data_IF_277034206220
#
_entry.id   IF_277034206220
#
_cell.length_a   1.000
_cell.length_b   1.000
_cell.length_c   1.000
_cell.angle_alpha   90.00
_cell.angle_beta   90.00
_cell.angle_gamma   90.00
#
_symmetry.space_group_name_H-M   'P 1'
#
loop_
_entity.id
_entity.type
_entity.pdbx_description
1 polymer ?
#
# COMPACT_ATOMS: atom_id res chain seq x y z
N UNK A 1 -11.14 0.64 -12.46
CA UNK A 1 -10.63 -0.68 -12.82
C UNK A 1 -9.65 -0.15 -13.20
N UNK A 2 -9.00 0.70 -14.02
CA UNK A 2 -7.14 0.86 -14.76
C UNK A 2 -6.56 1.21 -13.67
N UNK A 3 -6.76 1.37 -12.47
CA UNK A 3 -5.52 1.67 -11.09
C UNK A 3 -5.32 0.51 -10.45
N UNK A 4 -6.59 -0.62 -10.69
CA UNK A 4 -6.30 -2.21 -9.73
C UNK A 4 -5.19 -2.64 -10.77
N UNK A 5 -5.49 -3.03 -11.83
CA UNK A 5 -5.14 -3.68 -12.84
C UNK A 5 -3.84 -3.25 -13.20
N UNK A 6 -3.56 -1.68 -13.14
CA UNK A 6 -2.03 -1.31 -12.93
C UNK A 6 -1.42 -1.76 -11.44
N UNK A 7 -1.56 -1.53 -10.75
CA UNK A 7 -1.27 -1.88 -9.06
C UNK A 7 -0.97 -3.94 -9.05
N UNK A 8 -1.86 -4.79 -9.73
CA UNK A 8 -1.84 -5.97 -10.14
C UNK A 8 -0.89 -6.09 -10.96
N UNK A 9 -0.40 -5.72 -12.43
CA UNK A 9 0.72 -5.70 -13.10
C UNK A 9 2.05 -5.18 -12.41
N UNK A 10 2.23 -4.30 -12.12
CA UNK A 10 3.24 -3.92 -11.07
C UNK A 10 3.84 -4.93 -9.86
N UNK A 11 3.05 -5.55 -9.47
CA UNK A 11 3.05 -6.11 -8.46
C UNK A 11 3.48 -7.77 -8.89
N UNK A 12 2.93 -7.57 -9.45
CA UNK A 12 2.82 -9.32 -11.06
C UNK A 12 4.57 -9.61 -10.80
N UNK A 13 5.18 -8.30 -11.11
CA UNK A 13 7.09 -8.34 -11.34
C UNK A 13 7.39 -8.85 -10.13
N UNK A 14 6.96 -9.09 -8.62
CA UNK A 14 7.36 -9.55 -7.50
C UNK A 14 7.28 -10.61 -7.29
N UNK A 15 7.84 -11.69 -6.74
CA UNK A 15 7.58 -12.92 -6.32
C UNK A 15 6.97 -12.92 -4.78
N UNK A 16 5.79 -14.24 -5.14
CA UNK A 16 4.81 -13.97 -3.63
C UNK A 16 6.12 -14.99 -2.72
N UNK A 17 6.03 -13.55 -1.52
CA UNK A 17 6.98 -14.43 -0.06
C UNK A 17 6.01 -14.44 0.90
N UNK A 18 6.33 -15.82 1.69
CA UNK A 18 5.26 -15.38 2.74
C UNK A 18 5.66 -14.57 3.94
N UNK A 19 7.03 -14.42 3.85
CA UNK A 19 7.15 -13.46 5.29
C UNK A 19 8.65 -12.54 5.28
N UNK A 20 8.51 -11.47 5.92
CA UNK A 20 9.93 -10.65 5.87
C UNK A 20 9.57 -9.48 7.04
N UNK A 21 10.96 -9.12 6.99
CA UNK A 21 11.20 -8.05 8.55
C UNK A 21 9.82 -6.97 7.73
N UNK A 22 9.07 -6.31 8.85
CA UNK A 22 8.06 -6.01 8.70
C UNK A 22 8.80 -4.67 8.98
N UNK A 23 9.26 -3.43 8.34
CA UNK A 23 9.01 -1.82 8.81
C UNK A 23 8.00 -1.18 9.19
N UNK A 24 8.33 0.48 9.54
CA UNK A 24 7.13 0.66 10.22
C UNK A 24 6.13 1.33 9.08
N UNK A 25 6.68 1.41 7.86
CA UNK A 25 5.92 1.62 6.56
C UNK A 25 5.05 0.55 6.32
N UNK A 26 5.83 -0.90 6.63
CA UNK A 26 4.35 -1.66 6.68
C UNK A 26 3.70 -2.08 7.53
N UNK A 27 3.69 -1.84 8.52
CA UNK A 27 2.93 -1.63 10.06
C UNK A 27 2.22 -0.49 9.46
N UNK A 28 2.75 0.68 9.19
CA UNK A 28 1.08 1.59 9.05
C UNK A 28 0.44 1.17 8.18
N UNK A 29 0.78 0.44 6.81
CA UNK A 29 -0.16 0.23 5.60
C UNK A 29 -1.26 -0.82 6.23
N UNK A 30 -0.30 -1.90 6.94
CA UNK A 30 -1.20 -3.31 7.08
C UNK A 30 -2.46 -2.31 8.56
N UNK A 31 -2.22 -1.24 9.41
CA UNK A 31 -2.53 -0.94 10.42
C UNK A 31 -4.14 -0.27 9.67
N UNK A 32 -3.49 0.12 8.80
CA UNK A 32 -4.44 0.93 7.48
C UNK A 32 -5.57 -0.02 6.98
N UNK A 33 -4.87 -1.31 6.79
CA UNK A 33 -5.62 -2.77 5.96
C UNK A 33 -6.36 -3.24 7.37
N UNK A 34 -6.22 -2.94 8.37
CA UNK A 34 -6.60 -3.49 9.58
C UNK A 34 -8.44 -2.74 9.38
N UNK A 35 -8.67 -1.44 9.62
CA UNK A 35 -9.22 -0.49 9.33
C UNK A 35 -10.56 -0.76 8.14
N UNK A 36 -9.47 -0.62 7.05
CA UNK A 36 -10.36 -1.09 5.94
C UNK A 36 -11.04 -2.27 5.98
N UNK A 37 -10.72 -3.49 6.66
CA UNK A 37 -11.30 -4.47 6.90
C UNK A 37 -12.86 -4.35 7.31
N UNK A 38 -12.45 -3.59 8.91
CA UNK A 38 -13.53 -3.81 9.31
C UNK A 38 -14.49 -2.73 9.17
N UNK A 39 -14.57 -1.91 8.25
CA UNK A 39 -15.04 -0.89 7.51
C UNK A 39 -15.87 -1.78 6.27
N UNK A 40 -15.41 -2.67 5.87
CA UNK A 40 -16.12 -3.54 4.86
C UNK A 40 -16.93 -4.82 5.76
N UNK A 41 -16.36 -5.53 6.27
CA UNK A 41 -17.32 -6.48 7.02
C UNK A 41 -18.43 -5.83 7.70
N UNK A 42 -18.03 -4.55 8.58
CA UNK A 42 -19.10 -4.05 8.98
C UNK A 42 -20.32 -3.56 7.65
N UNK A 43 -20.54 -2.95 6.78
CA UNK A 43 -21.05 -2.61 5.80
C UNK A 43 -21.92 -4.05 4.90
N UNK A 44 -20.77 -4.94 4.85
CA UNK A 44 -21.22 -6.20 4.41
C UNK A 44 -22.40 -6.89 4.97
N UNK A 45 -21.99 -7.01 6.56
CA UNK A 45 -22.98 -7.68 7.46
C UNK A 45 -24.50 -6.73 7.41
N UNK A 46 -24.49 -5.60 7.09
CA UNK A 46 -25.95 -4.78 6.84
C UNK A 46 -26.13 -4.67 5.27
N UNK A 47 -25.50 -5.52 4.08
CA UNK A 47 -25.53 -5.60 3.28
C UNK A 47 -26.09 -4.38 2.37
N UNK A 48 -25.01 -3.29 3.14
CA UNK A 48 -24.60 -1.62 2.65
C UNK A 48 -23.25 -1.81 1.40
N UNK A 49 -23.27 -2.11 0.19
CA UNK A 49 -22.16 -1.77 -0.46
C UNK A 49 -21.30 -0.71 -0.68
N UNK A 50 -22.15 0.30 -0.35
CA UNK A 50 -21.77 1.75 -0.95
C UNK A 50 -20.67 2.36 0.02
N UNK A 51 -20.56 1.49 1.29
CA UNK A 51 -19.70 2.18 2.59
C UNK A 51 -18.42 1.11 2.31
N UNK A 52 -18.30 0.08 1.65
CA UNK A 52 -17.17 -0.29 1.39
C UNK A 52 -16.18 -0.43 -0.07
N UNK A 53 -17.15 -0.07 -1.12
CA UNK A 53 -16.59 0.69 -2.13
C UNK A 53 -16.07 1.85 -2.12
N UNK A 54 -16.84 2.41 -1.34
CA UNK A 54 -16.31 3.80 -0.93
C UNK A 54 -15.24 3.79 -0.54
N UNK A 55 -14.79 3.30 0.93
CA UNK A 55 -13.52 2.85 1.39
C UNK A 55 -12.35 2.13 0.99
N UNK A 56 -12.81 1.08 0.05
CA UNK A 56 -12.11 0.66 -0.76
C UNK A 56 -11.01 1.13 -2.19
N UNK A 57 -12.41 1.92 -2.75
CA UNK A 57 -11.72 3.05 -3.48
C UNK A 57 -10.79 4.01 -3.08
N UNK A 58 -11.06 4.57 -1.56
CA UNK A 58 -10.50 5.39 -1.19
C UNK A 58 -8.86 4.59 -0.88
N UNK A 59 -8.86 4.24 0.07
CA UNK A 59 -7.87 3.33 0.35
C UNK A 59 -6.32 2.65 -0.70
N UNK A 60 -7.44 1.84 -2.05
CA UNK A 60 -6.54 1.51 -2.83
C UNK A 60 -5.91 2.83 -3.73
N UNK A 61 -6.84 3.47 -3.72
CA UNK A 61 -5.97 4.65 -4.78
C UNK A 61 -5.67 5.98 -4.19
N UNK A 62 -5.63 6.08 -2.97
CA UNK A 62 -5.18 7.36 -2.24
C UNK A 62 -3.96 6.92 -0.79
N UNK A 63 -4.03 6.01 -0.61
CA UNK A 63 -3.49 5.30 0.63
C UNK A 63 -2.29 4.12 0.02
N UNK A 64 -2.69 3.42 -0.69
CA UNK A 64 -1.74 2.26 -0.90
C UNK A 64 -1.19 2.72 -2.01
N UNK A 65 -1.73 3.20 -3.43
CA UNK A 65 -1.20 3.12 -4.68
C UNK A 65 -0.63 4.31 -4.72
N UNK A 66 -0.90 5.73 -3.80
CA UNK A 66 -0.43 6.69 -4.08
C UNK A 66 0.81 7.15 -3.06
N UNK A 67 0.31 6.19 -1.69
CA UNK A 67 1.88 6.43 -1.01
C UNK A 67 2.22 5.42 -0.72
N UNK A 68 2.11 3.87 -0.11
CA UNK A 68 2.67 3.39 0.27
C UNK A 68 3.48 1.97 -0.60
N UNK A 69 2.74 2.36 -2.00
CA UNK A 69 3.68 1.28 -2.94
C UNK A 69 4.75 2.15 -3.52
N UNK A 70 4.86 3.68 -3.72
CA UNK A 70 5.81 4.84 -3.71
C UNK A 70 6.76 4.65 -2.76
N UNK A 71 6.30 4.67 -1.25
CA UNK A 71 7.02 4.22 -0.54
C UNK A 71 8.28 3.08 -0.23
N UNK A 72 7.48 1.99 -0.46
CA UNK A 72 7.93 0.50 -0.66
C UNK A 72 8.85 0.55 -1.84
N UNK A 73 8.72 1.04 -3.14
CA UNK A 73 9.28 1.09 -4.43
C UNK A 73 11.04 0.14 -4.59
N UNK A 74 11.79 1.46 -3.95
CA UNK A 74 13.17 0.92 -3.75
C UNK A 74 13.38 0.04 -3.01
N UNK A 75 12.71 -0.33 -1.32
CA UNK A 75 12.91 -1.38 -0.96
C UNK A 75 12.61 -2.73 -1.60
N UNK A 76 11.39 -2.81 -2.31
CA UNK A 76 10.93 -4.08 -2.64
C UNK A 76 11.69 -4.40 -4.60
N UNK A 77 12.34 -3.94 -4.65
CA UNK A 77 13.95 -3.62 -5.64
C UNK A 77 15.11 -3.72 -5.23
N UNK A 78 15.58 -3.78 -3.74
CA UNK A 78 16.38 -4.37 -3.23
C UNK A 78 17.72 -3.05 -3.32
N UNK A 79 16.93 -1.55 -3.66
CA UNK A 79 18.01 -0.84 -3.62
C UNK A 79 17.99 0.13 -2.54
N UNK A 80 19.08 0.07 -1.27
CA UNK A 80 20.09 0.70 -0.86
C UNK A 80 19.21 -0.23 0.86
N UNK A 81 18.49 -1.29 0.66
CA UNK A 81 18.17 -2.37 1.80
C UNK A 81 18.00 -3.36 1.97
N UNK A 82 18.59 -4.48 2.78
CA UNK A 82 18.71 -5.59 3.21
C UNK A 82 17.81 -6.66 2.37
N UNK A 83 18.01 -7.74 2.38
CA UNK A 83 17.32 -8.93 1.90
C UNK A 83 16.25 -8.91 2.55
N UNK A 84 16.14 -8.87 3.63
CA UNK A 84 14.80 -9.09 4.93
C UNK A 84 13.70 -7.92 5.17
N UNK A 85 14.78 -6.83 4.99
CA UNK A 85 14.15 -5.47 4.52
C UNK A 85 12.76 -5.54 3.00
N UNK A 86 14.03 -6.12 1.89
CA UNK A 86 13.16 -6.23 0.76
C UNK A 86 11.95 -7.35 0.49
N UNK A 87 12.27 -8.26 1.24
CA UNK A 87 11.50 -9.50 1.59
C UNK A 87 9.97 -9.04 2.50
N UNK A 88 10.15 -8.43 3.32
CA UNK A 88 9.11 -7.80 3.94
C UNK A 88 8.47 -6.56 3.24
N UNK A 89 9.08 -5.99 2.35
CA UNK A 89 8.42 -5.13 1.37
C UNK A 89 7.11 -5.79 0.43
N UNK A 90 7.94 -7.13 -0.11
CA UNK A 90 7.22 -7.78 -1.16
C UNK A 90 5.83 -8.32 -0.48
N UNK A 91 6.48 -9.14 0.54
CA UNK A 91 5.41 -9.66 1.62
C UNK A 91 4.30 -8.78 1.78
N UNK A 92 4.40 -7.29 2.29
CA UNK A 92 3.17 -6.54 2.25
C UNK A 92 2.30 -5.55 1.12
N UNK A 93 3.41 -5.95 0.34
CA UNK A 93 2.87 -5.64 -0.88
C UNK A 93 1.50 -6.43 -1.37
N UNK A 94 2.03 -7.82 -1.85
CA UNK A 94 1.02 -8.67 -2.01
C UNK A 94 -0.07 -9.16 -0.89
N UNK A 95 0.17 -9.49 0.50
CA UNK A 95 -1.07 -9.43 1.74
C UNK A 95 -1.95 -8.05 1.36
N UNK A 96 -1.20 -6.58 1.13
CA UNK A 96 -2.45 -5.90 0.84
C UNK A 96 -3.07 -5.81 -0.22
N UNK A 97 -2.42 -6.45 -1.43
CA UNK A 97 -3.62 -6.48 -2.81
C UNK A 97 -4.39 -7.79 -2.41
N UNK A 98 -3.97 -8.83 -2.25
CA UNK A 98 -4.76 -10.25 -1.94
C UNK A 98 -6.26 -9.99 -1.41
N UNK A 99 -5.94 -8.92 -0.62
CA UNK A 99 -7.15 -8.42 1.16
C UNK A 99 -7.88 -7.81 0.29
N UNK A 100 -7.21 -6.76 -0.30
CA UNK A 100 -8.16 -5.69 -1.52
C UNK A 100 -8.87 -6.27 -2.46
N UNK A 101 -8.03 -7.47 -3.20
CA UNK A 101 -9.36 -8.51 -4.33
C UNK A 101 -10.37 -8.81 -3.38
N UNK A 102 -10.16 -9.89 -2.44
CA UNK A 102 -11.19 -10.60 -1.34
C UNK A 102 -12.07 -9.73 -0.61
N UNK A 103 -11.83 -8.44 -0.69
CA UNK A 103 -12.98 -7.59 -0.20
C UNK A 103 -13.64 -6.99 -1.41
N UNK A 104 -12.96 -7.11 -2.68
CA UNK A 104 -13.81 -5.99 -3.44
C UNK A 104 -14.50 -7.46 -4.39
N UNK A 105 -13.88 -8.83 -4.12
CA UNK A 105 -14.65 -10.12 -5.41
C UNK A 105 -16.25 -9.38 -4.97
N UNK A 106 -17.45 -9.21 -3.56
CA UNK A 106 -18.61 -9.03 -3.82
C UNK A 106 -18.75 -7.63 -4.69
N UNK A 107 -18.56 -6.54 -4.95
CA UNK A 107 -18.81 -5.94 -6.07
C UNK A 107 -18.42 -5.83 -7.04
N UNK A 108 -16.67 -6.50 -7.72
CA UNK A 108 -16.49 -5.84 -9.06
C UNK A 108 -16.01 -7.69 -9.15
N UNK A 109 -16.83 -8.73 -9.20
CA UNK A 109 -16.50 -10.20 -9.13
C UNK A 109 -15.43 -10.58 -9.93
N UNK A 110 -15.80 -10.02 -11.47
CA UNK A 110 -15.01 -10.74 -12.98
C UNK A 110 -13.68 -9.90 -12.86
N UNK A 111 -13.50 -9.04 -12.27
CA UNK A 111 -11.90 -8.26 -12.40
C UNK A 111 -11.23 -8.84 -11.46
N UNK A 112 -12.04 -9.51 -10.18
CA UNK A 112 -10.93 -9.82 -8.89
C UNK A 112 -10.61 -11.13 -9.34
N UNK A 113 -11.58 -12.23 -9.75
CA UNK A 113 -11.34 -13.02 -10.25
C UNK A 113 -10.49 -13.53 -11.16
N UNK A 114 -10.33 -12.79 -12.24
CA UNK A 114 -9.55 -13.01 -12.87
C UNK A 114 -7.99 -12.46 -12.56
N UNK A 115 -8.04 -11.60 -11.87
CA UNK A 115 -6.26 -10.75 -11.22
C UNK A 115 -6.19 -12.22 -9.66
N UNK A 116 -6.91 -12.56 -9.01
CA UNK A 116 -6.49 -13.83 -8.23
C UNK A 116 -6.18 -14.99 -8.52
N UNK A 117 -6.53 -15.86 -9.98
CA UNK A 117 -6.32 -16.92 -10.58
C UNK A 117 -5.41 -16.48 -10.98
N UNK A 118 -4.57 -15.29 -11.58
CA UNK A 118 -3.80 -14.93 -12.40
C UNK A 118 -2.31 -15.09 -11.39
N UNK A 119 -2.34 -14.45 -10.35
CA UNK A 119 -1.45 -13.97 -9.41
C UNK A 119 -1.74 -15.00 -8.02
N UNK A 120 -3.01 -15.34 -7.68
CA UNK A 120 -2.59 -16.18 -6.03
C UNK A 120 -3.00 -17.37 -5.97
N UNK A 121 -4.04 -18.28 -6.96
CA UNK A 121 -4.62 -19.63 -6.59
C UNK A 121 -4.82 -19.98 -8.03
N UNK A 122 -4.96 -21.36 -8.12
CA UNK A 122 -6.18 -21.99 -8.99
C UNK A 122 -7.35 -22.21 -8.85
N UNK A 123 -8.07 -21.83 -7.20
CA UNK A 123 -8.96 -21.68 -7.09
C UNK A 123 -9.91 -20.40 -6.93
N UNK A 124 -11.03 -20.53 -7.61
CA UNK A 124 -11.87 -19.52 -7.09
C UNK A 124 -12.05 -18.64 -6.05
N UNK A 125 -11.60 -16.99 -6.26
CA UNK A 125 -11.84 -15.89 -4.85
C UNK A 125 -12.87 -16.02 -4.53
N UNK A 126 -14.37 -16.71 -5.03
CA UNK A 126 -15.31 -16.67 -4.43
C UNK A 126 -15.56 -17.50 -3.50
N UNK A 127 -14.55 -19.09 -3.08
CA UNK A 127 -14.68 -19.69 -2.07
C UNK A 127 -13.78 -19.33 -0.90
N UNK A 128 -13.16 -18.29 -1.33
CA UNK A 128 -12.51 -17.35 -0.18
C UNK A 128 -12.72 -17.18 1.04
N UNK A 129 -12.65 -16.64 2.52
CA UNK A 129 -13.21 -16.10 3.63
C UNK A 129 -13.14 -14.53 3.34
N UNK A 130 -14.25 -13.56 3.44
CA UNK A 130 -14.10 -12.21 3.77
C UNK A 130 -12.42 -12.05 4.83
N UNK A 131 -11.57 -11.18 4.67
CA UNK A 131 -9.96 -11.42 5.27
C UNK A 131 -11.04 -10.59 6.74
N UNK A 132 -9.85 -11.45 7.93
CA UNK A 132 -10.42 -11.12 9.26
C UNK A 132 -9.33 -9.83 9.86
N UNK A 133 -8.98 -8.65 10.58
CA UNK A 133 -8.75 -8.29 11.29
C UNK A 133 -7.37 -9.20 11.97
N UNK A 134 -6.22 -8.29 11.87
CA UNK A 134 -4.90 -8.72 12.29
C UNK A 134 -4.61 -8.07 13.78
N UNK A 135 -5.10 -7.00 14.53
CA UNK A 135 -4.77 -6.38 15.09
C UNK A 135 -3.82 -5.88 15.26
N UNK A 136 -3.32 -4.98 14.15
CA UNK A 136 -1.64 -4.74 13.94
C UNK A 136 -1.85 -3.05 14.95
N UNK A 137 -0.80 -2.92 15.80
CA UNK A 137 -0.63 -1.47 16.11
C UNK A 137 -1.19 -0.63 15.30
N UNK A 138 -1.68 0.28 15.66
CA UNK A 138 -2.25 1.19 15.11
C UNK A 138 -1.87 2.51 14.82
N UNK A 139 -1.35 2.57 13.47
CA UNK A 139 -0.59 4.12 13.20
C UNK A 139 -1.55 4.91 12.39
N UNK A 140 -2.94 4.66 12.25
CA UNK A 140 -3.19 5.53 11.14
C UNK A 140 -3.78 6.96 11.72
N UNK A 141 -2.78 7.44 12.16
CA UNK A 141 -2.85 8.65 13.22
C UNK A 141 -1.61 8.98 11.73
N UNK A 142 -0.53 8.72 11.48
CA UNK A 142 0.44 9.04 11.02
C UNK A 142 0.04 9.25 9.38
N UNK A 143 -0.93 8.84 8.96
CA UNK A 143 -1.71 9.13 7.35
C UNK A 143 -1.82 10.22 6.90
N UNK A 144 -2.51 11.06 7.77
CA UNK A 144 -2.37 12.35 7.17
C UNK A 144 -0.86 13.52 7.11
N UNK A 145 -0.21 12.93 7.71
CA UNK A 145 1.11 13.53 8.19
C UNK A 145 1.88 12.94 7.11
N UNK A 146 2.14 12.10 6.55
CA UNK A 146 2.88 11.16 5.19
C UNK A 146 2.13 11.59 4.03
N UNK A 147 0.75 11.86 3.72
CA UNK A 147 0.28 12.85 2.60
C UNK A 147 0.77 13.99 2.61
N UNK A 148 0.71 14.66 3.77
CA UNK A 148 1.33 16.33 3.97
C UNK A 148 2.62 16.41 3.23
N UNK A 149 3.69 15.51 4.09
CA UNK A 149 5.06 15.56 3.79
C UNK A 149 5.32 15.00 2.06
N UNK A 150 4.66 13.99 1.96
CA UNK A 150 4.78 13.59 0.22
C UNK A 150 4.22 14.73 -1.11
N UNK A 151 2.69 15.32 -0.92
CA UNK A 151 2.96 16.36 -1.59
C UNK A 151 3.54 17.68 -1.05
N UNK A 152 4.03 17.94 -0.19
CA UNK A 152 4.76 19.08 0.14
C UNK A 152 6.12 18.87 -0.70
N UNK A 153 7.00 17.74 -0.70
CA UNK A 153 7.78 17.35 -1.39
C UNK A 153 7.52 17.44 -2.99
N UNK A 154 6.75 16.85 -3.58
CA UNK A 154 6.16 16.99 -5.16
C UNK A 154 6.10 18.40 -5.28
N UNK A 155 4.99 19.14 -4.35
CA UNK A 155 5.20 20.64 -4.75
C UNK A 155 6.06 21.46 -4.82
N UNK A 156 7.30 21.56 -4.06
CA UNK A 156 8.44 22.25 -4.17
C UNK A 156 9.43 21.56 -4.90
N UNK A 157 9.56 20.18 -5.94
CA UNK A 157 9.97 19.52 -6.79
C UNK A 157 9.34 20.32 -8.12
N UNK A 158 7.77 20.62 -8.10
CA UNK A 158 7.57 20.96 -9.55
C UNK A 158 7.83 22.31 -9.44
N UNK A 159 7.83 23.51 -8.25
CA UNK A 159 8.29 24.52 -8.03
C UNK A 159 9.48 25.12 -8.58
N UNK A 160 10.65 24.11 -8.43
CA UNK A 160 11.75 24.55 -8.90
C UNK A 160 12.26 23.71 -9.81
N UNK A 161 11.46 23.18 -10.87
CA UNK A 161 11.13 22.33 -12.48
C UNK A 161 11.71 20.85 -11.89
N UNK A 162 12.01 20.29 -11.07
CA UNK A 162 12.90 19.20 -11.03
C UNK A 162 11.53 18.39 -11.47
N UNK A 163 12.22 17.14 -11.95
CA UNK A 163 11.79 15.86 -11.68
C UNK A 163 11.58 15.03 -10.78
N UNK A 164 10.41 13.99 -10.52
CA UNK A 164 10.38 13.38 -9.29
C UNK A 164 11.47 12.43 -9.35
N UNK A 165 12.23 12.31 -10.46
CA UNK A 165 13.22 11.77 -9.96
C UNK A 165 14.86 12.42 -9.59
N UNK A 166 14.76 13.54 -9.46
CA UNK A 166 15.98 14.54 -9.21
C UNK A 166 15.65 14.49 -7.40
N UNK A 167 17.32 14.94 -7.50
CA UNK A 167 17.12 14.79 -5.61
C UNK A 167 17.24 16.37 -5.23
N UNK A 168 16.29 16.59 -3.93
CA UNK A 168 16.28 17.40 -3.37
C UNK A 168 16.54 17.83 -1.75
N UNK A 169 16.39 18.81 -1.33
CA UNK A 169 16.99 18.86 0.29
C UNK A 169 15.97 19.59 0.89
N UNK A 170 14.93 18.45 1.58
CA UNK A 170 14.09 18.60 2.73
C UNK A 170 14.21 18.26 3.41
N UNK A 171 13.74 18.80 4.76
CA UNK A 171 13.87 18.43 6.13
C UNK A 171 12.76 17.68 6.35
N UNK A 172 12.77 16.45 6.90
CA UNK A 172 11.57 15.20 7.09
C UNK A 172 11.64 15.76 8.63
N UNK A 173 9.37 15.97 9.05
CA UNK A 173 9.39 15.99 10.26
C UNK A 173 9.73 15.32 11.28
N UNK A 174 10.07 15.28 12.53
CA UNK A 174 10.46 14.49 13.58
C UNK A 174 9.50 13.36 13.55
N UNK A 175 8.31 13.94 13.45
CA UNK A 175 6.65 12.68 13.70
C UNK A 175 7.20 11.61 13.00
N UNK A 176 7.99 11.30 11.81
CA UNK A 176 8.05 10.94 10.33
C UNK A 176 9.33 10.22 10.31
N UNK A 177 9.87 10.69 11.59
CA UNK A 177 11.33 9.78 11.79
C UNK A 177 11.64 8.56 11.34
N UNK A 178 10.55 7.76 11.75
CA UNK A 178 10.38 6.01 11.68
C UNK A 178 9.71 5.90 10.57
N UNK A 179 9.48 6.29 9.35
CA UNK A 179 9.57 6.05 7.91
C UNK A 179 10.47 7.06 7.55
N UNK A 180 11.60 7.38 7.95
CA UNK A 180 12.83 8.41 7.02
C UNK A 180 13.33 7.70 5.75
N UNK A 181 14.12 6.31 6.47
CA UNK A 181 14.77 4.96 5.09
C UNK A 181 13.69 5.07 4.08
N UNK A 182 12.68 4.94 3.70
CA UNK A 182 11.63 4.95 3.17
C UNK A 182 11.64 6.04 2.21
N UNK A 183 11.41 7.30 2.74
CA UNK A 183 10.92 8.66 2.44
C UNK A 183 11.73 9.21 2.11
N UNK A 184 13.33 8.90 2.06
CA UNK A 184 14.64 9.06 1.62
C UNK A 184 14.41 8.55 0.41
N UNK A 185 14.48 7.37 -0.05
CA UNK A 185 13.91 6.69 -1.17
C UNK A 185 13.57 6.85 -1.82
N UNK A 186 12.45 7.45 -1.43
CA UNK A 186 11.28 8.01 -2.41
C UNK A 186 11.32 8.80 -3.16
N UNK A 187 11.84 9.92 -2.75
CA UNK A 187 12.03 11.29 -3.03
C UNK A 187 13.33 11.45 -3.29
N UNK A 188 14.18 10.34 -2.97
CA UNK A 188 15.62 11.06 -3.41
C UNK A 188 15.95 11.87 -2.86
N UNK A 189 15.71 12.43 -1.47
CA UNK A 189 16.33 13.08 -0.25
C UNK A 189 18.05 13.62 0.29
N UNK A 190 18.31 14.26 0.01
CA UNK A 190 19.97 14.63 0.21
C UNK A 190 19.70 14.61 1.64
N UNK A 191 20.72 13.52 2.34
CA UNK A 191 20.76 13.35 3.29
C UNK A 191 22.06 14.11 3.65
N UNK A 192 22.36 15.11 4.91
CA UNK A 192 23.33 15.64 5.60
C UNK A 192 24.26 15.01 6.11
#
# INVERSE_FOLDING_TARGET
MSKLWNVSRFLSSFPIIESGKLTDSDKWILSELDKLISVCNEGYSKYNFFIPATALREFTWNIFAAQYIEMAKARAYGIGFDDDERDGAIFTLHKVLSTILKLLAPITPFITEHLWLTLYSEDSIHKEQLPEIENIEDMTAMTQSIIEFNSRVWNEKKQNNLSLKDSIKIEIPEKLDQFKKDLIAMHNLETN
#
